data_IF_149737815442
#
_entry.id   IF_149737815442
#
_cell.length_a   1.000
_cell.length_b   1.000
_cell.length_c   1.000
_cell.angle_alpha   90.00
_cell.angle_beta   90.00
_cell.angle_gamma   90.00
#
_symmetry.space_group_name_H-M   'P 1'
#
loop_
_entity.id
_entity.type
_entity.pdbx_description
1 polymer ?
#
# COMPACT_ATOMS: atom_id res chain seq x y z
N UNK A 1 -0.59 -26.69 -14.70
CA UNK A 1 -0.20 -26.54 -13.56
C UNK A 1 -0.16 -24.49 -14.12
N UNK A 2 -1.00 -23.80 -13.15
CA UNK A 2 -0.95 -22.75 -13.17
C UNK A 2 0.35 -22.22 -11.68
N UNK A 3 1.33 -22.12 -11.78
CA UNK A 3 2.41 -21.42 -11.46
C UNK A 3 2.06 -20.23 -10.08
N UNK A 4 2.18 -20.58 -9.17
CA UNK A 4 1.78 -19.24 -8.33
C UNK A 4 2.01 -17.72 -8.38
N UNK A 5 1.33 -17.35 -9.26
CA UNK A 5 1.13 -15.97 -9.99
C UNK A 5 1.63 -14.69 -8.36
N UNK A 6 1.28 -15.26 -7.40
CA UNK A 6 1.48 -14.73 -5.69
C UNK A 6 2.99 -13.96 -5.87
N UNK A 7 3.90 -14.96 -6.35
CA UNK A 7 5.31 -14.85 -5.56
C UNK A 7 5.37 -12.90 -6.31
N UNK A 8 5.50 -12.98 -7.07
CA UNK A 8 5.82 -11.60 -8.18
C UNK A 8 4.56 -10.82 -8.14
N UNK A 9 3.49 -10.46 -7.29
CA UNK A 9 2.60 -9.24 -6.88
C UNK A 9 2.44 -9.41 -5.37
N UNK A 10 3.37 -7.88 -5.07
CA UNK A 10 3.65 -7.39 -3.66
C UNK A 10 3.38 -6.21 -3.68
N UNK A 11 1.96 -5.95 -2.53
CA UNK A 11 2.06 -4.46 -1.84
C UNK A 11 3.38 -3.85 -1.12
N UNK A 12 2.69 -2.47 -0.99
CA UNK A 12 4.03 -1.86 0.10
C UNK A 12 2.89 -0.27 0.52
N UNK A 13 3.35 0.28 1.27
CA UNK A 13 3.33 1.27 2.02
C UNK A 13 4.10 2.02 1.30
N UNK A 14 3.59 3.38 0.98
CA UNK A 14 4.73 4.93 0.66
C UNK A 14 3.53 5.68 1.55
N UNK A 15 4.24 6.88 1.72
CA UNK A 15 3.34 8.43 2.56
C UNK A 15 4.06 9.29 1.37
N UNK A 16 3.14 9.78 0.99
CA UNK A 16 3.06 11.21 0.09
C UNK A 16 2.61 12.31 0.96
N UNK A 17 3.33 13.56 1.09
CA UNK A 17 2.94 14.72 1.77
C UNK A 17 1.81 15.53 1.09
N UNK A 18 0.52 15.77 1.62
CA UNK A 18 -0.64 16.59 0.40
C UNK A 18 -0.91 17.64 1.56
N UNK A 19 -0.93 18.77 1.50
CA UNK A 19 -1.47 20.23 1.93
C UNK A 19 -0.94 20.60 3.22
N UNK A 20 0.61 19.98 3.48
CA UNK A 20 1.15 20.08 4.52
C UNK A 20 0.79 18.63 5.86
N UNK A 21 -0.04 17.65 5.39
CA UNK A 21 0.04 16.91 6.24
C UNK A 21 0.33 15.68 5.25
N UNK A 22 0.33 14.11 5.93
CA UNK A 22 0.88 13.37 5.25
C UNK A 22 -0.59 12.10 5.04
N UNK A 23 -0.70 11.62 3.67
CA UNK A 23 -1.24 10.42 3.37
C UNK A 23 -0.59 9.10 3.43
N UNK A 24 -1.27 7.36 3.40
CA UNK A 24 -0.46 6.69 3.26
C UNK A 24 -1.21 6.25 1.47
N UNK A 25 -0.11 5.34 0.91
CA UNK A 25 -0.48 4.96 -0.33
C UNK A 25 -0.15 3.36 -0.08
N UNK A 26 -0.96 2.72 -0.29
CA UNK A 26 -0.90 1.21 -0.55
C UNK A 26 -1.01 0.79 -2.21
N UNK A 27 0.18 0.60 -2.45
CA UNK A 27 0.46 0.12 -4.38
C UNK A 27 0.51 -1.61 -4.44
N UNK A 28 -0.08 -1.87 -5.16
CA UNK A 28 -0.40 -3.27 -5.51
C UNK A 28 0.28 -3.50 -6.74
N UNK A 29 1.86 -4.09 -6.90
CA UNK A 29 2.44 -3.73 -7.91
C UNK A 29 2.58 -5.69 -8.42
N UNK A 30 2.61 -5.37 -9.47
CA UNK A 30 3.12 -6.98 -10.43
C UNK A 30 4.35 -6.86 -10.97
N UNK A 31 5.13 -7.62 -10.47
CA UNK A 31 6.95 -6.97 -10.96
C UNK A 31 6.96 -7.83 -12.35
N UNK A 32 6.06 -8.89 -12.60
CA UNK A 32 6.52 -9.72 -13.79
C UNK A 32 6.02 -8.95 -14.82
N UNK A 33 4.70 -8.45 -15.16
CA UNK A 33 4.27 -7.59 -15.99
C UNK A 33 4.67 -5.83 -15.74
N UNK A 34 5.39 -5.63 -14.69
CA UNK A 34 5.72 -4.28 -14.61
C UNK A 34 4.71 -3.34 -14.12
N UNK A 35 3.81 -3.44 -13.94
CA UNK A 35 2.29 -2.58 -14.33
C UNK A 35 1.75 -2.73 -12.61
N UNK A 36 1.27 -1.48 -12.03
CA UNK A 36 0.57 -1.37 -10.93
C UNK A 36 -0.86 -2.14 -10.92
N UNK A 37 -0.91 -2.67 -10.49
CA UNK A 37 -2.36 -3.45 -10.13
C UNK A 37 -3.68 -2.90 -9.59
N UNK A 38 -3.01 -2.20 -8.47
CA UNK A 38 -3.88 -1.19 -7.63
C UNK A 38 -3.25 0.13 -6.32
N UNK A 39 -3.67 0.73 -6.51
CA UNK A 39 -3.15 1.90 -5.93
C UNK A 39 -4.31 2.46 -4.88
N UNK A 40 -4.33 2.50 -3.24
CA UNK A 40 -5.36 2.58 -2.25
C UNK A 40 -4.70 4.30 -1.85
N UNK A 41 -5.35 5.16 -1.28
CA UNK A 41 -4.72 6.26 -0.74
C UNK A 41 -5.31 6.38 0.16
N UNK A 42 -5.20 6.78 1.57
CA UNK A 42 -5.97 7.44 2.99
C UNK A 42 -7.18 8.20 2.39
N UNK A 43 -7.93 7.90 3.20
CA UNK A 43 -9.03 9.23 3.00
C UNK A 43 -9.24 10.26 4.12
N UNK A 44 -8.23 9.78 5.26
CA UNK A 44 -7.36 10.76 6.37
C UNK A 44 -6.07 10.92 6.06
N UNK A 45 -5.63 12.02 6.57
CA UNK A 45 -4.52 12.70 6.87
C UNK A 45 -4.32 12.58 8.66
N UNK A 46 -2.92 12.53 8.17
CA UNK A 46 -1.99 12.29 9.55
C UNK A 46 -1.02 13.48 9.62
N UNK A 47 -0.89 14.05 11.05
CA UNK A 47 0.16 14.73 11.25
C UNK A 47 1.86 14.78 10.99
N UNK A 48 2.30 13.44 10.97
CA UNK A 48 3.30 13.11 10.85
C UNK A 48 3.27 12.02 9.63
N UNK A 49 4.84 12.08 9.37
CA UNK A 49 4.87 11.15 8.32
C UNK A 49 5.43 9.33 8.54
N UNK A 50 5.48 9.24 10.01
CA UNK A 50 5.86 8.19 10.82
C UNK A 50 4.26 7.59 10.79
N UNK A 51 3.09 9.15 11.59
CA UNK A 51 1.94 8.33 11.63
C UNK A 51 1.50 7.78 10.44
N UNK A 52 1.42 8.80 9.34
CA UNK A 52 0.96 7.75 8.11
C UNK A 52 1.14 6.64 7.92
N UNK A 53 2.50 6.27 8.19
CA UNK A 53 3.48 4.58 7.70
C UNK A 53 2.64 3.96 8.09
N UNK A 54 3.26 3.81 9.84
CA UNK A 54 2.39 3.27 10.71
C UNK A 54 0.87 2.60 10.36
N UNK A 55 -0.20 3.60 10.53
CA UNK A 55 -1.67 3.63 9.38
C UNK A 55 -1.65 2.75 8.58
N UNK A 56 -0.50 2.83 7.57
CA UNK A 56 -0.91 2.17 6.21
C UNK A 56 -0.18 0.65 6.72
N UNK A 57 0.79 0.54 6.83
CA UNK A 57 1.51 -0.58 7.48
C UNK A 57 0.16 -1.55 8.47
N UNK A 58 -0.65 -0.99 9.02
CA UNK A 58 -1.26 -1.36 9.80
C UNK A 58 -2.90 -2.18 8.99
N UNK A 59 -3.27 -0.98 8.01
CA UNK A 59 -4.44 -1.36 6.89
C UNK A 59 -3.71 -2.59 5.92
N UNK A 60 -2.38 -1.90 5.15
CA UNK A 60 -1.92 -3.62 4.74
C UNK A 60 -2.13 -4.40 5.48
N UNK A 61 -1.54 -5.02 6.70
CA UNK A 61 -1.65 -6.11 7.58
C UNK A 61 -3.11 -6.67 7.44
N UNK A 62 -4.13 -6.00 7.66
CA UNK A 62 -5.54 -6.23 7.93
C UNK A 62 -6.04 -6.61 6.54
N UNK A 63 -5.77 -6.07 4.96
CA UNK A 63 -6.12 -6.49 3.85
C UNK A 63 -5.44 -7.91 3.95
N UNK A 64 -4.08 -7.85 3.86
CA UNK A 64 -3.73 -9.20 4.18
C UNK A 64 -3.98 -10.63 4.77
N UNK A 65 -4.92 -10.29 6.19
CA UNK A 65 -5.38 -11.20 7.19
C UNK A 65 -6.75 -11.41 6.80
N UNK A 66 -7.24 -10.31 5.90
CA UNK A 66 -8.99 -10.78 5.14
C UNK A 66 -9.38 -11.45 4.21
N UNK A 67 -7.47 -12.01 3.65
CA UNK A 67 -7.99 -12.70 2.42
C UNK A 67 -7.88 -14.29 2.53
#
# INVERSE_FOLDING_TARGET
MKADNRDTVRAFVQTAEQAGEYVWVITLVDFTAQNVKRALVSDETYSTRAAAKDAGEAHLKALEEDR
#
